data_IF_997174307913
#
_entry.id   IF_997174307913
#
_cell.length_a   1.000
_cell.length_b   1.000
_cell.length_c   1.000
_cell.angle_alpha   90.00
_cell.angle_beta   90.00
_cell.angle_gamma   90.00
#
_symmetry.space_group_name_H-M   'P 1'
#
loop_
_entity.id
_entity.type
_entity.pdbx_description
1 polymer ?
#
# COMPACT_ATOMS: atom_id res chain seq x y z
N UNK A 1 15.01 62.06 16.36
CA UNK A 1 16.17 60.70 15.32
C UNK A 1 15.45 59.90 15.89
N UNK A 2 14.53 58.99 15.54
CA UNK A 2 14.00 58.04 15.87
C UNK A 2 14.04 56.72 15.29
N UNK A 3 15.09 55.56 15.81
CA UNK A 3 15.34 54.51 14.94
C UNK A 3 14.29 53.39 15.40
N UNK A 4 13.38 53.10 14.88
CA UNK A 4 12.82 51.57 14.81
C UNK A 4 13.32 50.73 14.97
N UNK A 5 13.77 49.87 15.50
CA UNK A 5 14.30 48.60 15.39
C UNK A 5 13.43 47.24 15.66
N UNK A 6 13.11 46.74 13.92
CA UNK A 6 12.45 45.72 13.96
C UNK A 6 13.05 44.51 14.87
N UNK A 7 12.21 43.81 15.00
CA UNK A 7 12.67 42.52 16.00
C UNK A 7 11.83 41.42 14.63
N UNK A 8 13.08 40.89 14.32
CA UNK A 8 13.14 39.68 13.00
C UNK A 8 12.63 38.16 14.36
N UNK A 9 11.37 37.94 14.23
CA UNK A 9 11.10 36.68 15.28
C UNK A 9 11.18 35.79 13.70
N UNK A 10 12.30 35.04 13.80
CA UNK A 10 12.40 33.60 13.16
C UNK A 10 11.95 33.06 13.93
N UNK A 11 10.93 32.16 12.94
CA UNK A 11 10.03 31.08 13.63
C UNK A 11 10.57 30.16 13.30
N UNK A 12 11.30 29.30 13.61
CA UNK A 12 12.08 27.96 13.46
C UNK A 12 10.63 27.26 13.14
N UNK A 13 9.87 26.60 12.01
CA UNK A 13 9.05 25.65 11.66
C UNK A 13 9.60 24.48 11.91
N UNK A 14 9.62 23.75 13.56
CA UNK A 14 10.24 22.26 13.41
C UNK A 14 9.28 21.51 12.59
N UNK A 15 9.00 21.75 11.05
CA UNK A 15 8.13 20.15 10.96
C UNK A 15 8.65 18.98 11.71
N UNK A 16 8.32 18.44 12.20
CA UNK A 16 8.10 17.16 12.32
C UNK A 16 8.95 15.94 11.60
N UNK A 17 9.48 15.83 11.13
CA UNK A 17 9.87 14.52 10.65
C UNK A 17 9.02 13.78 10.32
N UNK A 18 8.99 13.71 9.01
CA UNK A 18 7.95 12.43 8.36
C UNK A 18 8.88 11.00 8.77
N UNK A 19 9.12 10.55 9.81
CA UNK A 19 9.83 9.12 9.95
C UNK A 19 8.48 8.70 9.94
N UNK A 20 8.21 8.01 8.64
CA UNK A 20 7.39 7.43 7.76
C UNK A 20 7.18 6.27 8.58
N UNK A 21 5.72 6.33 9.28
CA UNK A 21 5.35 5.42 9.93
C UNK A 21 4.74 4.39 8.37
N UNK A 22 6.42 3.29 8.08
CA UNK A 22 6.02 2.63 7.27
C UNK A 22 6.07 1.07 7.58
N UNK A 23 4.60 0.82 7.25
CA UNK A 23 3.95 -0.47 8.17
C UNK A 23 5.38 -1.34 7.23
N UNK A 24 5.81 -2.56 8.02
CA UNK A 24 6.78 -3.49 7.17
C UNK A 24 6.68 -4.03 6.56
N UNK A 25 4.84 -4.30 5.80
CA UNK A 25 4.52 -4.88 4.96
C UNK A 25 3.96 -3.87 3.91
N UNK A 26 4.93 -2.18 3.49
CA UNK A 26 4.49 -1.49 2.36
C UNK A 26 4.78 -2.46 1.65
N UNK A 27 4.31 -2.32 0.34
CA UNK A 27 4.84 -2.87 -0.87
C UNK A 27 4.08 -4.78 -0.91
N UNK A 28 4.01 -5.19 0.19
CA UNK A 28 3.32 -6.91 0.28
C UNK A 28 1.73 -7.08 -0.60
N UNK A 29 2.03 -7.98 -0.90
CA UNK A 29 1.18 -8.20 -2.30
C UNK A 29 0.33 -9.72 -2.26
N UNK A 30 -1.14 -9.75 -2.54
CA UNK A 30 -2.26 -10.52 -2.29
C UNK A 30 -2.54 -10.46 -3.41
N UNK A 31 -2.16 -11.96 -4.60
CA UNK A 31 -3.03 -12.27 -6.06
C UNK A 31 -4.43 -13.43 -5.52
N UNK A 32 -5.55 -12.70 -5.44
CA UNK A 32 -6.70 -12.82 -5.43
C UNK A 32 -7.01 -14.28 -5.67
N UNK A 33 -7.20 -15.61 -4.63
CA UNK A 33 -7.37 -16.72 -5.05
C UNK A 33 -9.03 -16.82 -5.54
N UNK A 34 -9.36 -17.33 -6.77
CA UNK A 34 -11.24 -17.25 -7.04
C UNK A 34 -11.55 -18.75 -5.73
N UNK A 35 -13.20 -18.22 -5.41
CA UNK A 35 -13.60 -19.35 -4.71
C UNK A 35 -15.07 -19.12 -5.41
N UNK A 36 -15.99 -17.78 -5.88
CA UNK A 36 -17.22 -17.79 -5.92
C UNK A 36 -17.11 -16.59 -6.70
N UNK A 37 -18.02 -16.07 -7.72
CA UNK A 37 -18.25 -14.94 -8.70
C UNK A 37 -17.11 -14.52 -8.87
N UNK A 38 -16.24 -15.30 -9.87
CA UNK A 38 -15.37 -14.27 -10.81
C UNK A 38 -14.22 -13.57 -9.84
N UNK A 39 -14.24 -13.95 -8.62
CA UNK A 39 -12.93 -13.15 -7.93
C UNK A 39 -11.63 -13.14 -8.44
N UNK A 40 -10.88 -12.20 -8.84
CA UNK A 40 -9.44 -12.32 -9.41
C UNK A 40 -9.32 -10.51 -8.75
N UNK A 41 -7.44 -10.21 -9.10
CA UNK A 41 -6.67 -9.21 -8.95
C UNK A 41 -6.01 -9.49 -7.73
N UNK A 42 -4.88 -8.40 -7.98
CA UNK A 42 -3.38 -7.64 -7.60
C UNK A 42 -3.90 -6.75 -6.39
N UNK A 43 -4.30 -7.37 -4.92
CA UNK A 43 -4.21 -6.20 -3.91
C UNK A 43 -2.76 -5.91 -3.06
N UNK A 44 -2.56 -4.73 -3.63
CA UNK A 44 -0.70 -3.98 -3.20
C UNK A 44 -1.10 -3.47 -1.87
N UNK A 45 0.07 -3.89 -0.74
CA UNK A 45 -0.54 -2.50 0.50
C UNK A 45 0.66 -1.56 0.02
N UNK A 46 0.13 -0.10 -0.02
CA UNK A 46 0.91 1.05 -0.07
C UNK A 46 1.39 1.88 0.58
N UNK A 47 0.71 2.04 1.76
CA UNK A 47 1.17 2.57 2.75
C UNK A 47 0.53 2.04 4.05
N UNK A 48 0.78 2.72 5.52
CA UNK A 48 0.35 2.18 6.21
C UNK A 48 -0.79 2.21 6.44
N UNK A 49 -2.14 2.45 5.89
CA UNK A 49 -3.18 2.53 5.87
C UNK A 49 -4.25 2.81 4.55
N UNK A 50 -3.06 2.29 3.29
CA UNK A 50 -3.67 2.41 2.15
C UNK A 50 -3.57 0.83 1.23
N UNK A 51 -4.25 0.76 0.38
CA UNK A 51 -4.15 -0.77 -0.42
C UNK A 51 -4.41 -0.28 -1.50
N UNK A 52 -4.17 -0.65 -2.83
CA UNK A 52 -4.77 -0.71 -4.30
C UNK A 52 -4.73 -2.08 -4.73
N UNK A 53 -5.92 -2.57 -5.34
CA UNK A 53 -6.59 -3.18 -5.67
C UNK A 53 -6.19 -3.20 -7.49
N UNK A 54 -5.55 -3.73 -8.34
CA UNK A 54 -5.36 -3.92 -9.47
C UNK A 54 -6.32 -5.02 -10.22
N UNK A 55 -6.54 -4.56 -11.33
CA UNK A 55 -7.34 -5.58 -12.44
C UNK A 55 -8.25 -6.41 -11.60
N UNK A 56 -8.89 -5.92 -10.52
CA UNK A 56 -10.09 -6.13 -9.87
C UNK A 56 -10.85 -7.05 -10.56
N UNK A 57 -11.43 -8.27 -10.37
CA UNK A 57 -12.41 -8.78 -11.92
C UNK A 57 -13.09 -9.39 -10.46
N UNK A 58 -15.01 -9.21 -10.45
CA UNK A 58 -15.86 -9.35 -9.42
C UNK A 58 -17.16 -9.14 -9.83
N UNK A 59 -17.95 -10.72 -10.51
CA UNK A 59 -19.72 -10.07 -11.14
C UNK A 59 -20.46 -9.29 -10.52
N UNK A 60 -20.33 -8.66 -9.22
CA UNK A 60 -20.72 -7.89 -8.41
C UNK A 60 -22.22 -8.78 -7.60
N UNK A 61 -22.60 -9.89 -7.83
CA UNK A 61 -23.83 -10.86 -7.44
C UNK A 61 -23.01 -10.86 -5.80
N UNK A 62 -23.96 -10.50 -5.06
CA UNK A 62 -23.79 -11.43 -3.62
C UNK A 62 -25.44 -10.98 -2.53
N UNK A 63 -25.15 -10.84 -1.54
CA UNK A 63 -25.62 -10.08 -0.53
C UNK A 63 -25.72 -8.81 0.04
N UNK A 64 -24.57 -8.84 1.42
CA UNK A 64 -23.32 -7.71 1.31
C UNK A 64 -21.95 -8.19 1.32
N UNK A 65 -21.16 -7.67 0.44
CA UNK A 65 -20.10 -7.84 -0.11
C UNK A 65 -19.21 -7.04 -0.24
N UNK A 66 -18.12 -7.08 0.84
CA UNK A 66 -16.69 -6.18 1.30
C UNK A 66 -15.51 -6.84 1.15
N UNK A 67 -14.42 -5.86 0.87
CA UNK A 67 -13.14 -6.61 1.25
C UNK A 67 -13.23 -6.57 2.68
N UNK A 68 -12.62 -7.59 3.02
CA UNK A 68 -12.11 -7.17 4.49
C UNK A 68 -10.96 -7.91 4.96
N UNK A 69 -10.06 -7.49 5.88
CA UNK A 69 -8.75 -7.57 6.08
C UNK A 69 -8.54 -8.94 7.20
N UNK A 70 -7.88 -9.95 7.46
CA UNK A 70 -8.14 -11.19 8.42
C UNK A 70 -6.15 -10.85 9.06
N UNK A 71 -6.28 -11.58 10.24
CA UNK A 71 -5.17 -11.59 10.95
C UNK A 71 -4.45 -12.78 10.40
N UNK A 72 -5.30 -13.81 9.68
CA UNK A 72 -4.31 -15.67 8.93
C UNK A 72 -5.66 -15.00 8.02
N UNK A 73 -5.36 -16.07 7.52
CA UNK A 73 -6.22 -16.27 5.72
C UNK A 73 -7.21 -17.64 5.86
N UNK A 74 -8.13 -17.01 7.09
CA UNK A 74 -9.15 -18.05 7.37
C UNK A 74 -10.35 -17.42 7.16
N UNK A 75 -11.94 -18.16 7.37
CA UNK A 75 -13.38 -17.90 7.53
C UNK A 75 -13.69 -16.45 8.94
N UNK A 76 -12.66 -17.33 9.90
CA UNK A 76 -12.58 -17.08 10.91
C UNK A 76 -12.45 -15.68 11.55
N UNK A 77 -10.67 -15.27 10.80
CA UNK A 77 -10.25 -14.20 10.84
C UNK A 77 -10.83 -13.26 10.48
N UNK A 78 -11.40 -13.35 8.94
CA UNK A 78 -12.08 -12.50 8.49
C UNK A 78 -13.81 -11.95 8.98
N UNK A 79 -14.24 -12.80 9.64
CA UNK A 79 -15.19 -12.83 10.60
C UNK A 79 -15.35 -12.10 11.99
N UNK A 80 -14.10 -11.97 12.04
CA UNK A 80 -13.68 -10.85 13.09
C UNK A 80 -12.44 -9.78 12.87
N UNK A 81 -12.62 -9.66 11.51
CA UNK A 81 -11.59 -8.78 10.86
C UNK A 81 -12.25 -7.39 10.41
N UNK A 82 -11.67 -6.49 9.68
CA UNK A 82 -12.09 -5.25 9.63
C UNK A 82 -12.51 -4.81 8.38
N UNK A 83 -13.50 -4.75 7.67
CA UNK A 83 -14.34 -4.20 6.49
C UNK A 83 -13.53 -2.94 6.11
N UNK A 84 -12.77 -3.22 4.60
CA UNK A 84 -12.91 -1.78 4.35
C UNK A 84 -13.66 -1.88 3.02
N UNK A 85 -12.91 -0.17 2.14
CA UNK A 85 -13.64 0.30 1.42
C UNK A 85 -14.98 0.31 0.84
N UNK A 86 -15.93 -0.12 -0.26
CA UNK A 86 -17.27 0.27 -0.54
C UNK A 86 -17.73 -1.02 -0.59
N UNK A 87 -19.62 -0.94 -0.63
CA UNK A 87 -19.91 -1.85 -0.88
C UNK A 87 -19.60 -2.28 -1.75
N UNK A 88 -19.35 -3.58 -2.49
CA UNK A 88 -18.91 -4.28 -4.31
C UNK A 88 -20.21 -4.78 -4.72
N UNK A 89 -21.12 -5.30 -4.29
CA UNK A 89 -22.96 -5.59 -4.99
C UNK A 89 -23.08 -4.64 -5.49
N UNK A 90 -23.85 -4.74 -6.94
CA UNK A 90 -24.08 -3.69 -7.81
C UNK A 90 -23.36 -4.36 -9.10
N UNK A 91 -22.57 -3.56 -9.90
CA UNK A 91 -22.24 -3.31 -11.46
C UNK A 91 -20.93 -4.74 -11.15
N UNK A 92 -20.38 -4.84 -12.04
CA UNK A 92 -19.75 -6.02 -12.58
C UNK A 92 -17.97 -5.59 -12.37
N UNK A 93 -17.13 -5.77 -11.94
CA UNK A 93 -16.27 -5.56 -12.02
C UNK A 93 -15.12 -6.23 -13.02
N UNK A 94 -14.76 -5.98 -14.28
CA UNK A 94 -13.96 -6.41 -15.57
C UNK A 94 -12.68 -6.65 -15.35
N UNK A 95 -11.85 -5.93 -14.32
CA UNK A 95 -10.82 -6.13 -14.63
C UNK A 95 -9.92 -4.59 -16.01
N UNK A 96 -11.03 -4.15 -16.26
CA UNK A 96 -10.11 -2.96 -17.17
C UNK A 96 -10.40 -1.56 -16.57
N UNK A 97 -11.18 -1.56 -15.67
CA UNK A 97 -11.24 -0.44 -14.98
C UNK A 97 -10.09 -0.29 -14.20
N UNK A 98 -9.78 1.88 -13.60
CA UNK A 98 -8.97 1.31 -12.89
C UNK A 98 -8.73 1.19 -11.59
N UNK A 99 -7.35 0.91 -11.54
CA UNK A 99 -7.42 0.13 -9.60
C UNK A 99 -7.86 1.16 -8.68
N UNK A 100 -8.46 0.33 -7.89
CA UNK A 100 -9.18 0.33 -6.66
C UNK A 100 -7.88 1.04 -5.73
N UNK A 101 -8.76 2.14 -5.31
CA UNK A 101 -7.29 2.91 -3.78
C UNK A 101 -8.35 2.99 -3.15
N UNK A 102 -8.25 2.04 -1.90
CA UNK A 102 -8.50 1.76 -0.01
C UNK A 102 -7.92 2.36 0.61
N UNK A 103 -8.57 3.43 1.17
CA UNK A 103 -7.97 3.93 2.77
C UNK A 103 -8.42 3.33 3.50
N UNK A 104 -8.14 2.92 4.33
CA UNK A 104 -8.35 2.23 5.87
C UNK A 104 -9.63 3.01 6.94
N UNK A 105 -10.61 2.44 7.51
CA UNK A 105 -10.85 3.63 8.89
C UNK A 105 -10.40 4.02 9.35
N UNK A 106 -10.61 5.33 9.91
CA UNK A 106 -9.80 6.39 10.15
C UNK A 106 -9.06 5.93 12.12
N UNK A 107 -7.70 5.75 12.19
CA UNK A 107 -7.02 4.93 13.16
C UNK A 107 -6.95 3.72 13.07
N UNK A 108 -7.48 3.02 12.18
CA UNK A 108 -6.74 1.59 11.70
C UNK A 108 -5.71 1.57 10.93
N UNK A 109 -4.73 0.34 10.99
CA UNK A 109 -3.67 0.78 9.79
C UNK A 109 -3.60 -1.08 9.84
N UNK A 110 -2.72 -1.27 8.67
CA UNK A 110 -2.32 -2.91 8.04
C UNK A 110 -1.70 -3.55 8.82
N UNK A 111 -1.01 -2.95 10.01
CA UNK A 111 -0.32 -3.72 11.27
C UNK A 111 -1.39 -4.73 11.88
N UNK A 112 -0.83 -5.64 11.99
CA UNK A 112 -1.44 -7.44 12.26
C UNK A 112 -2.85 -7.64 11.32
N UNK A 113 -3.12 -7.39 10.14
CA UNK A 113 -3.44 -7.74 8.91
C UNK A 113 -2.63 -8.26 7.99
N UNK A 114 -2.77 -9.51 7.79
CA UNK A 114 -2.31 -10.61 6.83
C UNK A 114 -2.72 -11.27 5.86
N UNK A 115 -4.18 -11.03 5.69
CA UNK A 115 -4.61 -11.80 4.75
C UNK A 115 -5.86 -10.59 4.21
N UNK A 116 -6.54 -10.91 3.05
CA UNK A 116 -7.48 -9.99 2.36
C UNK A 116 -8.62 -10.89 1.89
N UNK A 117 -9.69 -10.40 1.89
CA UNK A 117 -11.03 -11.39 1.58
C UNK A 117 -12.64 -10.48 0.74
N UNK A 118 -12.24 -10.75 -0.31
CA UNK A 118 -13.32 -10.19 -1.02
C UNK A 118 -14.62 -11.29 -0.13
N UNK A 119 -15.37 -10.77 0.86
CA UNK A 119 -16.21 -11.21 2.06
C UNK A 119 -17.63 -11.12 1.80
N UNK A 120 -18.07 -12.30 1.83
CA UNK A 120 -19.96 -12.03 1.97
C UNK A 120 -19.79 -12.07 3.29
N UNK A 121 -20.42 -10.68 3.81
CA UNK A 121 -20.84 -10.47 5.24
C UNK A 121 -22.51 -11.60 5.99
N UNK A 122 -23.41 -11.35 5.14
CA UNK A 122 -24.48 -12.20 5.79
C UNK A 122 -24.12 -13.86 5.55
N UNK A 123 -23.82 -13.93 4.89
CA UNK A 123 -23.22 -16.19 5.31
C UNK A 123 -22.18 -16.34 5.21
N UNK A 124 -21.24 -14.99 6.01
CA UNK A 124 -19.76 -15.95 6.71
C UNK A 124 -19.08 -16.41 5.71
N UNK A 125 -18.63 -15.96 4.24
CA UNK A 125 -17.89 -16.51 3.31
C UNK A 125 -17.12 -15.87 2.37
N UNK A 126 -15.58 -16.61 2.19
CA UNK A 126 -14.91 -15.54 1.30
C UNK A 126 -15.63 -16.40 -0.37
N UNK A 127 -15.71 -15.19 -1.30
CA UNK A 127 -15.98 -15.26 -2.79
C UNK A 127 -14.33 -15.15 -3.16
N UNK A 128 -13.21 -14.96 -2.72
CA UNK A 128 -12.19 -14.93 -2.86
C UNK A 128 -10.96 -14.47 -1.98
N UNK A 129 -9.91 -14.97 -1.72
CA UNK A 129 -8.67 -14.56 -0.74
C UNK A 129 -7.76 -14.31 -1.15
N UNK A 130 -6.68 -14.44 -0.57
CA UNK A 130 -5.16 -14.49 -0.09
C UNK A 130 -4.61 -13.87 0.70
N UNK A 131 -3.26 -14.78 1.40
CA UNK A 131 -2.56 -13.82 1.87
C UNK A 131 -1.50 -13.10 1.62
N UNK A 132 -1.02 -11.97 1.96
CA UNK A 132 -0.06 -10.88 1.62
C UNK A 132 1.41 -11.18 1.77
N UNK A 133 2.42 -11.67 1.01
CA UNK A 133 3.26 -11.97 0.71
C UNK A 133 4.21 -11.00 0.19
N UNK A 134 5.95 -11.12 0.38
CA UNK A 134 6.81 -9.94 0.42
C UNK A 134 6.63 -9.75 -1.03
N UNK A 135 7.48 -8.33 -1.55
CA UNK A 135 6.96 -8.74 -3.37
C UNK A 135 8.43 -9.71 -3.98
N UNK A 136 8.39 -10.02 -4.88
CA UNK A 136 9.13 -11.15 -5.05
C UNK A 136 10.56 -10.54 -5.38
N UNK A 137 11.46 -10.69 -4.71
CA UNK A 137 12.73 -10.23 -4.78
C UNK A 137 13.97 -11.34 -5.71
N UNK A 138 14.02 -11.30 -6.23
CA UNK A 138 14.73 -11.96 -7.25
C UNK A 138 16.40 -12.96 -6.60
N UNK A 139 16.56 -13.89 -6.07
CA UNK A 139 16.87 -14.65 -5.17
C UNK A 139 16.27 -14.53 -4.09
N UNK A 140 15.13 -14.10 -3.82
CA UNK A 140 14.48 -14.30 -2.02
C UNK A 140 14.22 -15.74 -1.94
N UNK A 141 14.62 -16.97 -1.81
CA UNK A 141 13.74 -18.09 -1.75
C UNK A 141 12.81 -18.54 -0.61
N UNK A 142 13.47 -17.75 0.42
CA UNK A 142 12.50 -17.76 1.81
C UNK A 142 11.16 -16.98 1.75
N UNK A 143 11.28 -16.09 0.82
CA UNK A 143 10.02 -15.27 0.89
C UNK A 143 9.91 -14.18 1.95
N UNK A 144 10.80 -14.01 2.15
CA UNK A 144 10.66 -12.95 3.72
C UNK A 144 10.68 -11.15 3.18
N UNK A 145 11.35 -11.42 2.03
CA UNK A 145 11.25 -9.80 1.39
C UNK A 145 12.79 -9.94 1.45
N UNK A 146 13.71 -10.14 1.76
CA UNK A 146 15.11 -9.88 1.62
C UNK A 146 16.01 -11.12 0.82
N UNK A 147 17.12 -10.28 0.82
CA UNK A 147 18.27 -11.73 0.07
C UNK A 147 19.39 -11.70 1.02
N UNK A 148 18.80 -12.78 1.67
CA UNK A 148 20.24 -12.93 2.55
C UNK A 148 20.75 -14.46 2.77
N UNK A 149 21.36 -14.88 3.73
CA UNK A 149 22.24 -16.02 3.93
C UNK A 149 20.71 -17.16 4.28
N UNK A 150 19.17 -16.87 4.50
CA UNK A 150 18.57 -17.64 4.84
C UNK A 150 18.07 -18.50 3.57
N UNK A 151 17.89 -17.54 2.63
CA UNK A 151 17.81 -18.16 0.88
C UNK A 151 18.92 -18.81 0.42
N UNK A 152 20.01 -18.92 0.48
CA UNK A 152 20.95 -19.67 0.16
C UNK A 152 20.77 -21.24 0.76
N UNK A 153 20.37 -21.87 1.76
CA UNK A 153 19.81 -22.23 2.30
C UNK A 153 18.73 -23.15 1.79
N UNK A 154 17.55 -22.75 1.33
CA UNK A 154 16.37 -22.64 0.91
C UNK A 154 16.79 -23.73 -0.91
N UNK A 155 17.86 -22.59 -1.57
CA UNK A 155 18.23 -22.72 -2.78
C UNK A 155 19.13 -24.14 -2.64
N UNK A 156 20.05 -24.16 -1.69
CA UNK A 156 21.26 -25.38 -1.69
C UNK A 156 19.88 -26.12 -1.56
N UNK A 157 19.13 -26.74 -0.36
CA UNK A 157 18.37 -27.99 -0.13
C UNK A 157 17.35 -27.79 -1.34
N UNK A 158 17.10 -26.93 -2.51
CA UNK A 158 16.31 -27.51 -3.34
C UNK A 158 16.90 -27.77 -4.89
N UNK A 159 18.54 -27.75 -4.45
CA UNK A 159 19.64 -27.71 -5.83
C UNK A 159 19.00 -29.36 -6.81
N UNK A 160 18.60 -29.02 -7.96
CA UNK A 160 18.75 -30.17 -8.88
C UNK A 160 17.18 -30.52 -8.61
N UNK A 161 16.44 -29.89 -8.10
CA UNK A 161 14.57 -30.49 -8.31
C UNK A 161 14.23 -29.17 -8.35
N UNK A 162 13.84 -28.07 -7.44
CA UNK A 162 13.23 -26.73 -7.61
C UNK A 162 14.05 -25.76 -8.00
N UNK A 163 15.39 -25.77 -7.96
CA UNK A 163 16.45 -24.64 -8.50
C UNK A 163 17.68 -25.30 -9.19
N UNK A 164 17.93 -24.72 -9.79
CA UNK A 164 19.49 -24.66 -10.77
C UNK A 164 20.65 -23.94 -10.26
N UNK A 165 21.61 -23.87 -11.42
CA UNK A 165 22.94 -23.20 -10.84
C UNK A 165 22.64 -22.05 -11.03
N UNK A 166 21.85 -21.36 -12.14
CA UNK A 166 21.36 -19.82 -12.40
C UNK A 166 20.78 -19.10 -11.64
N UNK A 167 19.80 -20.11 -10.63
CA UNK A 167 19.34 -19.32 -9.41
C UNK A 167 20.02 -18.89 -8.51
N UNK A 168 21.50 -19.43 -8.40
CA UNK A 168 22.26 -18.97 -7.44
C UNK A 168 22.85 -17.86 -8.13
N UNK A 169 22.93 -17.70 -9.08
CA UNK A 169 23.41 -16.33 -9.53
C UNK A 169 22.44 -15.20 -9.29
N UNK A 170 21.23 -15.39 -9.27
CA UNK A 170 20.51 -14.68 -9.02
C UNK A 170 20.72 -13.93 -7.74
N UNK A 171 20.44 -15.12 -7.02
CA UNK A 171 20.84 -14.78 -5.28
C UNK A 171 21.95 -14.21 -4.99
N UNK A 172 23.54 -14.14 -5.69
CA UNK A 172 24.56 -13.92 -5.76
C UNK A 172 24.41 -12.72 -5.68
N UNK A 173 23.81 -11.94 -7.20
CA UNK A 173 23.84 -10.94 -7.74
C UNK A 173 23.06 -10.02 -6.88
N UNK A 174 21.98 -10.28 -5.92
CA UNK A 174 20.74 -9.56 -5.21
C UNK A 174 21.77 -9.41 -4.07
N UNK A 175 22.40 -10.80 -3.15
CA UNK A 175 23.02 -10.40 -2.38
C UNK A 175 22.43 -9.51 -1.31
N UNK A 176 21.66 -8.93 -0.19
CA UNK A 176 21.44 -7.53 0.25
C UNK A 176 20.08 -6.70 -0.05
N UNK A 177 20.00 -7.34 -1.22
CA UNK A 177 18.37 -6.93 -1.74
C UNK A 177 17.48 -6.88 -0.69
N UNK A 178 16.51 -5.61 -1.07
CA UNK A 178 15.17 -6.44 0.28
C UNK A 178 13.80 -5.40 -0.95
N UNK A 179 12.60 -6.21 -1.03
CA UNK A 179 11.88 -5.21 -1.69
C UNK A 179 11.23 -3.65 -1.39
N UNK A 180 11.77 -3.18 -2.54
CA UNK A 180 11.93 -1.35 -1.59
C UNK A 180 10.75 -0.85 -1.65
N UNK A 181 10.58 0.29 -1.02
CA UNK A 181 9.25 0.60 -0.43
C UNK A 181 9.06 1.60 -2.12
N UNK A 182 8.27 1.35 -2.76
CA UNK A 182 8.19 1.95 -4.08
C UNK A 182 7.68 3.28 -3.24
N UNK A 183 8.70 4.59 -4.00
CA UNK A 183 8.33 5.62 -3.52
C UNK A 183 7.52 6.84 -4.27
N UNK A 184 5.84 6.71 -3.53
CA UNK A 184 5.05 7.57 -4.31
C UNK A 184 5.70 8.77 -4.47
N UNK A 185 5.60 9.06 -5.66
CA UNK A 185 6.07 10.92 -5.92
C UNK A 185 4.68 11.69 -5.33
N UNK A 186 5.34 12.17 -3.73
CA UNK A 186 4.45 13.26 -3.23
C UNK A 186 4.06 14.28 -4.16
N UNK A 187 2.85 14.40 -4.70
CA UNK A 187 2.91 15.99 -5.59
C UNK A 187 2.65 16.77 -4.90
N UNK A 188 3.79 17.46 -5.25
CA UNK A 188 4.22 19.37 -4.34
C UNK A 188 3.01 19.96 -4.29
N UNK A 189 2.97 20.54 -3.04
CA UNK A 189 1.69 21.25 -2.33
C UNK A 189 1.90 22.99 -3.44
N UNK A 190 0.80 22.81 -3.90
CA UNK A 190 0.52 23.94 -4.98
C UNK A 190 0.84 25.68 -3.89
N UNK A 191 2.49 25.85 -3.98
CA UNK A 191 2.62 27.08 -2.77
C UNK A 191 2.70 28.25 -4.24
N UNK A 192 1.90 28.42 -5.19
CA UNK A 192 1.86 29.75 -6.24
C UNK A 192 0.53 30.11 -5.74
N UNK A 193 0.44 30.03 -4.24
CA UNK A 193 -0.52 31.20 -3.82
C UNK A 193 -0.47 32.50 -3.03
N UNK A 194 0.95 32.57 -2.73
CA UNK A 194 0.88 33.51 -1.97
C UNK A 194 1.99 34.77 -2.31
N UNK A 195 1.89 35.21 -3.22
CA UNK A 195 2.70 36.31 -4.52
C UNK A 195 2.35 37.19 -5.16
N UNK A 196 0.58 37.31 -4.71
CA UNK A 196 0.14 39.15 -5.40
C UNK A 196 -0.26 40.03 -4.06
N UNK A 197 0.37 39.68 -3.16
CA UNK A 197 0.25 40.98 -1.60
C UNK A 197 1.19 41.88 -2.02
N UNK A 198 1.92 42.11 -3.01
CA UNK A 198 2.84 43.16 -2.78
C UNK A 198 2.92 43.98 -4.25
N UNK A 199 1.79 45.11 -4.62
CA UNK A 199 2.45 45.86 -5.11
C UNK A 199 1.05 46.93 -5.53
N UNK A 200 1.19 48.47 -4.80
CA UNK A 200 0.44 49.55 -5.15
C UNK A 200 -0.23 50.03 -4.09
N UNK A 201 0.59 50.61 -2.98
CA UNK A 201 0.84 51.57 -2.54
C UNK A 201 1.35 53.41 -2.56
N UNK A 202 1.07 54.02 -3.31
CA UNK A 202 2.28 55.05 -3.74
C UNK A 202 1.25 56.17 -4.28
N UNK A 203 1.00 57.46 -3.35
CA UNK A 203 0.09 58.48 -2.86
C UNK A 203 -0.01 59.69 -4.15
N UNK A 204 -0.82 59.89 -4.64
CA UNK A 204 -1.32 60.80 -5.94
C UNK A 204 -0.24 62.41 -5.71
N UNK A 205 0.34 62.69 -6.58
CA UNK A 205 0.71 64.02 -6.48
C UNK A 205 0.32 64.58 -7.51
N UNK A 206 -0.71 66.20 -6.32
CA UNK A 206 -1.84 66.99 -7.68
C UNK A 206 -0.37 68.23 -8.12
N UNK A 207 -0.84 68.35 -8.97
CA UNK A 207 -1.02 69.73 -9.83
C UNK A 207 -1.96 70.51 -10.24
#
# INVERSE_FOLDING_TARGET
MLRYATLLVTLVAVTPSLAQLTSPQVGWQADLETHFHDVAGLVTIVDEDTIRVDDFVFDGQGLDVLFYLGAENTNQAFTNGLPIGPQLVGPAFDGMQEPLIIDLPAGETLEGYNAISVWCVDVYISFGDATFLPPVVEGDYSLDGRVDAADYTVWRDGLGSEYDQSDYLAWRDNYGASSANEAFAVPEPITAGLLIGLLLTMPARKR
#
